data_IF_533103190930
#
_entry.id   IF_533103190930
#
_cell.length_a   1.000
_cell.length_b   1.000
_cell.length_c   1.000
_cell.angle_alpha   90.00
_cell.angle_beta   90.00
_cell.angle_gamma   90.00
#
_symmetry.space_group_name_H-M   'P 1'
#
loop_
_entity.id
_entity.type
_entity.pdbx_description
1 polymer ?
#
# COMPACT_ATOMS: atom_id res chain seq x y z
N UNK A 1 -0.27 -0.88 11.29
CA UNK A 1 -0.24 0.05 11.82
C UNK A 1 0.33 1.26 11.28
N UNK A 2 -0.20 2.53 11.19
CA UNK A 2 0.53 3.66 11.01
C UNK A 2 0.66 4.32 12.02
N UNK A 3 1.76 5.54 11.81
CA UNK A 3 1.57 7.00 13.17
C UNK A 3 0.09 7.38 12.94
N UNK A 4 -0.71 7.61 12.22
CA UNK A 4 -2.02 8.04 11.84
C UNK A 4 -2.72 7.08 12.96
N UNK A 5 -2.51 5.83 12.91
CA UNK A 5 -3.64 5.42 13.38
C UNK A 5 -3.27 5.17 15.33
N UNK A 6 -2.38 5.08 15.30
CA UNK A 6 -2.12 5.78 17.16
C UNK A 6 -2.52 7.50 16.99
N UNK A 7 -1.76 8.50 16.61
CA UNK A 7 -2.92 9.57 16.67
C UNK A 7 -3.96 9.60 16.67
N UNK A 8 -4.25 8.53 16.19
CA UNK A 8 -6.47 8.97 16.18
C UNK A 8 -6.53 8.02 17.67
N UNK A 9 -6.00 7.35 18.37
CA UNK A 9 -6.14 7.16 19.94
C UNK A 9 -5.94 7.86 21.10
N UNK A 10 -4.57 8.79 20.25
CA UNK A 10 -4.68 10.21 21.36
C UNK A 10 -5.58 11.58 21.10
N UNK A 11 -5.69 11.53 20.40
CA UNK A 11 -6.76 12.63 19.95
C UNK A 11 -8.10 12.50 20.16
N UNK A 12 -8.31 11.30 19.68
CA UNK A 12 -9.91 11.18 20.38
C UNK A 12 -10.37 10.33 21.24
N UNK A 13 -9.43 9.85 21.42
CA UNK A 13 -9.99 8.62 23.34
C UNK A 13 -8.86 9.45 24.15
N UNK A 14 -7.61 9.86 23.80
CA UNK A 14 -6.38 10.07 24.68
C UNK A 14 -6.20 8.50 25.34
N UNK A 15 -6.18 7.42 24.87
CA UNK A 15 -5.77 6.32 25.43
C UNK A 15 -4.09 5.72 25.07
N UNK A 16 -3.38 7.13 24.44
CA UNK A 16 -2.26 6.29 24.75
C UNK A 16 -1.46 7.88 24.97
N UNK A 17 -0.53 8.36 25.60
CA UNK A 17 0.00 9.62 25.88
C UNK A 17 0.48 10.87 24.56
N UNK A 18 0.45 11.75 24.52
CA UNK A 18 0.45 12.61 23.98
C UNK A 18 2.43 12.94 22.92
N UNK A 19 2.65 12.31 23.47
CA UNK A 19 4.43 12.05 23.21
C UNK A 19 4.82 10.84 22.91
N UNK A 20 3.91 9.70 22.83
CA UNK A 20 3.85 8.63 22.11
C UNK A 20 5.24 8.29 21.12
N UNK A 21 5.68 8.43 20.00
CA UNK A 21 6.19 8.72 19.37
C UNK A 21 8.17 8.47 19.98
N UNK A 22 8.10 9.49 20.70
CA UNK A 22 9.29 9.84 21.62
C UNK A 22 9.62 8.57 22.61
N UNK A 23 8.55 7.74 23.35
CA UNK A 23 8.98 7.16 24.40
C UNK A 23 9.65 5.74 24.49
N UNK A 24 9.94 5.48 22.85
CA UNK A 24 10.90 4.34 22.30
C UNK A 24 11.45 5.20 21.14
N UNK A 25 12.55 4.54 21.15
CA UNK A 25 13.73 4.56 20.49
C UNK A 25 13.32 4.74 19.19
N UNK A 26 13.35 5.15 17.93
CA UNK A 26 13.35 5.36 16.25
C UNK A 26 11.84 5.41 16.09
N UNK A 27 11.20 6.54 16.96
CA UNK A 27 10.03 7.08 16.79
C UNK A 27 9.06 6.08 17.10
N UNK A 28 9.52 5.22 18.17
CA UNK A 28 8.76 3.85 18.26
C UNK A 28 8.03 3.24 17.61
N UNK A 29 9.02 2.95 16.73
CA UNK A 29 9.07 1.68 15.23
C UNK A 29 10.12 0.70 15.48
N UNK A 30 10.04 -0.50 16.32
CA UNK A 30 11.30 -1.32 16.82
C UNK A 30 10.79 -1.83 15.45
N UNK A 31 10.76 -2.21 14.57
CA UNK A 31 10.56 -2.72 13.13
C UNK A 31 10.40 -1.51 12.21
N UNK A 32 11.18 -2.02 10.51
CA UNK A 32 10.81 -1.72 9.64
C UNK A 32 10.14 -2.94 8.79
N UNK A 33 9.49 -2.11 7.10
CA UNK A 33 9.31 -3.08 6.39
C UNK A 33 9.29 -2.10 5.21
N UNK A 34 9.19 -3.17 4.07
CA UNK A 34 9.03 -2.56 2.48
C UNK A 34 7.90 -3.08 2.01
N UNK A 35 7.31 -1.69 1.10
CA UNK A 35 6.58 -2.22 0.12
C UNK A 35 7.22 -2.98 -1.48
N UNK A 36 6.41 -4.60 -1.78
CA UNK A 36 6.82 -5.37 -2.47
C UNK A 36 5.50 -5.40 -3.52
N UNK A 37 6.50 -6.10 -4.55
CA UNK A 37 5.50 -7.01 -5.25
C UNK A 37 5.43 -8.42 -5.17
N UNK A 38 3.95 -9.21 -4.91
CA UNK A 38 3.94 -10.48 -5.07
C UNK A 38 3.65 -11.35 -6.52
N UNK A 39 4.30 -11.60 -6.60
CA UNK A 39 3.75 -12.32 -8.61
C UNK A 39 3.53 -13.68 -8.61
N UNK A 40 2.80 -13.58 -9.58
CA UNK A 40 2.33 -15.30 -9.99
C UNK A 40 4.05 -15.91 -10.10
N UNK A 41 4.07 -17.48 -10.33
CA UNK A 41 5.02 -18.20 -9.91
C UNK A 41 5.25 -18.30 -11.98
N UNK A 42 6.58 -17.91 -11.74
CA UNK A 42 7.07 -17.51 -13.35
C UNK A 42 7.19 -16.06 -14.20
N UNK A 43 6.32 -15.08 -13.34
CA UNK A 43 6.04 -13.40 -13.88
C UNK A 43 5.50 -13.57 -14.80
N UNK A 44 4.33 -14.32 -15.61
CA UNK A 44 3.79 -14.52 -16.85
C UNK A 44 3.50 -13.11 -17.30
N UNK A 45 3.27 -11.77 -16.90
CA UNK A 45 3.29 -10.28 -17.15
C UNK A 45 4.73 -9.75 -16.92
N UNK A 46 5.54 -10.29 -16.82
CA UNK A 46 6.96 -9.33 -16.62
C UNK A 46 6.43 -8.08 -16.03
N UNK A 47 6.06 -8.29 -15.32
CA UNK A 47 5.99 -7.40 -13.49
C UNK A 47 7.34 -7.24 -12.90
N UNK A 48 8.05 -5.99 -13.39
CA UNK A 48 8.86 -5.43 -12.83
C UNK A 48 9.12 -3.81 -11.82
N UNK A 49 8.19 -2.97 -12.21
CA UNK A 49 8.32 -1.85 -11.43
C UNK A 49 6.64 -1.22 -11.65
N UNK A 50 6.61 -0.30 -10.90
CA UNK A 50 4.96 0.06 -10.85
C UNK A 50 4.18 0.69 -12.19
N UNK A 51 5.31 1.02 -13.55
CA UNK A 51 4.39 1.18 -14.34
C UNK A 51 4.15 0.05 -15.65
N UNK A 52 4.35 -1.04 -14.65
CA UNK A 52 4.16 -2.45 -15.73
C UNK A 52 2.94 -2.79 -14.91
N UNK A 53 2.60 -2.33 -13.70
CA UNK A 53 0.74 -2.40 -13.34
C UNK A 53 0.15 -1.54 -13.83
N UNK A 54 0.16 -0.88 -14.55
CA UNK A 54 -0.80 0.21 -14.85
C UNK A 54 -1.53 0.11 -16.58
N UNK A 55 -0.53 -1.55 -16.98
CA UNK A 55 -0.86 -1.76 -18.38
C UNK A 55 -2.20 -2.93 -18.65
N UNK A 56 -2.43 -2.56 -19.52
CA UNK A 56 -3.77 -3.29 -19.81
C UNK A 56 -4.46 -4.35 -19.53
N UNK A 57 -4.79 -4.88 -19.07
CA UNK A 57 -5.49 -6.36 -18.27
C UNK A 57 -4.61 -6.31 -17.47
N UNK A 58 -3.52 -5.65 -16.41
CA UNK A 58 -3.34 -6.48 -15.40
C UNK A 58 -4.11 -6.10 -14.15
N UNK A 59 -4.44 -7.18 -13.26
CA UNK A 59 -4.87 -6.85 -12.44
C UNK A 59 -4.36 -6.76 -11.05
N UNK A 60 -4.75 -5.84 -10.24
CA UNK A 60 -3.39 -5.64 -9.22
C UNK A 60 -4.30 -5.72 -8.02
N UNK A 61 -3.92 -6.78 -6.87
CA UNK A 61 -4.41 -6.78 -5.46
C UNK A 61 -3.63 -5.78 -4.41
N UNK A 62 -4.61 -4.87 -3.95
CA UNK A 62 -4.10 -3.69 -2.76
C UNK A 62 -5.49 -3.44 -1.80
N UNK A 63 -5.20 -3.71 -0.45
CA UNK A 63 -5.92 -3.81 0.46
C UNK A 63 -6.55 -1.70 0.24
N UNK A 64 -7.87 -1.83 0.65
CA UNK A 64 -8.63 -0.34 0.67
C UNK A 64 -7.64 0.38 1.60
N UNK A 65 -7.22 1.53 0.97
CA UNK A 65 -6.58 2.51 1.72
C UNK A 65 -7.35 3.46 2.88
N UNK A 66 -8.70 3.40 2.41
CA UNK A 66 -9.08 4.25 4.06
C UNK A 66 -9.41 3.11 5.15
N UNK A 67 -9.25 2.16 5.28
CA UNK A 67 -9.18 0.61 6.37
C UNK A 67 -8.34 0.18 6.69
N UNK A 68 -7.22 0.13 5.78
CA UNK A 68 -5.57 -0.42 5.60
C UNK A 68 -4.61 0.37 5.73
N UNK A 69 -3.40 -0.01 6.72
CA UNK A 69 -2.31 0.78 6.96
C UNK A 69 -1.45 0.39 5.26
N UNK A 70 -1.40 -0.96 5.42
CA UNK A 70 -0.84 -1.36 4.34
C UNK A 70 -1.26 -0.64 2.47
N UNK A 71 -2.87 -0.60 2.41
CA UNK A 71 -3.46 -0.07 1.36
C UNK A 71 -3.04 1.92 1.19
N UNK A 72 -2.79 2.19 2.32
CA UNK A 72 -1.87 3.19 2.47
C UNK A 72 -0.59 3.96 1.90
N UNK A 73 0.01 2.56 2.34
CA UNK A 73 1.52 2.27 2.26
C UNK A 73 1.56 2.37 0.87
N UNK A 74 0.69 1.47 0.13
CA UNK A 74 0.90 1.17 -0.98
C UNK A 74 0.68 2.18 -2.15
N UNK A 75 -0.35 3.28 -1.92
CA UNK A 75 -0.61 4.73 -2.21
C UNK A 75 1.15 5.40 -2.31
N UNK A 76 1.14 5.59 -0.94
CA UNK A 76 2.08 6.35 -0.77
C UNK A 76 3.93 6.18 -1.59
N UNK A 77 3.91 4.85 -1.83
CA UNK A 77 5.07 3.59 -2.50
C UNK A 77 4.49 4.13 -4.32
N UNK A 78 3.59 4.30 -4.54
CA UNK A 78 3.29 4.56 -6.07
C UNK A 78 3.44 5.98 -5.89
N UNK A 79 3.08 7.07 -5.47
CA UNK A 79 2.57 8.33 -5.00
C UNK A 79 4.66 8.70 -5.31
N UNK A 80 5.30 8.22 -4.42
CA UNK A 80 6.38 9.01 -3.88
C UNK A 80 7.35 7.96 -5.54
N UNK A 81 6.77 6.85 -5.81
CA UNK A 81 7.62 6.29 -7.15
C UNK A 81 7.35 7.50 -8.33
N UNK A 82 6.84 8.10 -8.34
CA UNK A 82 6.70 8.95 -9.84
C UNK A 82 7.44 10.44 -9.48
N UNK A 83 7.54 10.90 -8.04
CA UNK A 83 8.29 12.27 -7.47
C UNK A 83 9.46 11.92 -7.55
N UNK A 84 10.13 10.68 -7.89
CA UNK A 84 11.54 10.59 -7.20
C UNK A 84 11.89 9.86 -8.70
N UNK A 85 11.45 9.60 -9.92
CA UNK A 85 11.11 9.88 -10.96
C UNK A 85 10.66 10.99 -11.83
N UNK A 86 10.58 12.32 -11.30
CA UNK A 86 10.55 13.55 -11.97
C UNK A 86 9.41 14.17 -12.41
N UNK A 87 8.08 13.41 -11.52
CA UNK A 87 6.57 13.49 -11.79
C UNK A 87 6.71 14.69 -10.63
N UNK A 88 5.29 15.50 -10.54
CA UNK A 88 4.71 16.50 -9.71
C UNK A 88 3.95 15.43 -9.42
N UNK A 89 2.95 16.30 -8.30
CA UNK A 89 1.86 15.73 -7.87
C UNK A 89 0.45 15.69 -8.57
N UNK A 90 0.48 15.90 -9.44
CA UNK A 90 -0.70 15.88 -10.51
C UNK A 90 -0.62 14.26 -11.22
N UNK A 91 0.85 14.43 -11.48
CA UNK A 91 1.12 13.27 -12.35
C UNK A 91 0.75 11.80 -11.35
N UNK A 92 1.60 12.07 -10.00
CA UNK A 92 1.46 11.66 -8.72
C UNK A 92 -0.38 10.79 -8.79
N UNK A 93 -0.86 11.91 -8.94
CA UNK A 93 -2.18 11.18 -8.27
C UNK A 93 -2.87 10.97 -9.43
N UNK A 94 -2.64 10.90 -10.98
CA UNK A 94 -2.98 10.22 -12.18
C UNK A 94 -2.56 8.84 -12.13
N UNK A 95 -1.20 8.52 -11.90
CA UNK A 95 -0.40 7.32 -11.44
C UNK A 95 -1.67 6.52 -10.61
N UNK A 96 -1.52 7.38 -9.62
CA UNK A 96 -2.34 6.35 -8.60
C UNK A 96 -3.98 6.16 -8.47
N UNK A 97 -4.48 7.14 -9.15
CA UNK A 97 -5.63 6.82 -10.02
C UNK A 97 -5.99 5.69 -10.65
N UNK A 98 -5.03 5.18 -11.74
CA UNK A 98 -5.03 4.63 -12.45
C UNK A 98 -4.64 3.13 -11.75
N UNK A 99 -3.52 3.44 -11.08
CA UNK A 99 -2.90 1.71 -10.46
C UNK A 99 -4.57 1.05 -9.51
N UNK A 100 -5.15 2.17 -9.15
CA UNK A 100 -6.51 2.09 -7.95
C UNK A 100 -7.64 1.29 -9.22
N UNK A 101 -7.53 1.64 -10.14
CA UNK A 101 -8.31 1.25 -11.17
C UNK A 101 -8.01 -0.13 -11.68
N UNK A 102 -7.22 -0.68 -11.61
CA UNK A 102 -6.27 -2.04 -11.91
C UNK A 102 -6.85 -2.79 -10.81
N UNK A 103 -7.36 -2.47 -9.47
CA UNK A 103 -7.83 -3.37 -8.95
C UNK A 103 -9.19 -3.42 -8.94
N UNK A 104 -9.50 -5.25 -9.26
CA UNK A 104 -10.89 -5.88 -9.32
C UNK A 104 -11.60 -5.65 -7.70
N UNK A 105 -11.13 -5.83 -7.02
CA UNK A 105 -11.34 -5.71 -5.19
C UNK A 105 -10.44 -5.19 -4.64
N UNK A 106 -10.98 -4.01 -3.58
CA UNK A 106 -10.10 -3.62 -2.15
C UNK A 106 -10.49 -3.96 -1.35
N UNK A 107 -9.61 -5.34 -1.03
CA UNK A 107 -9.94 -5.47 0.58
C UNK A 107 -9.91 -4.84 2.06
N UNK A 108 -10.44 -5.22 2.67
CA UNK A 108 -10.67 -4.21 3.74
C UNK A 108 -8.80 -4.41 4.57
N UNK A 109 -8.29 -5.33 4.67
CA UNK A 109 -6.88 -5.35 4.92
C UNK A 109 -5.83 -6.18 4.79
N UNK A 110 -4.67 -5.98 4.28
CA UNK A 110 -3.55 -7.23 4.39
C UNK A 110 -3.31 -8.59 3.84
N UNK A 111 -3.75 -8.93 5.48
CA UNK A 111 -4.57 -10.54 4.98
C UNK A 111 -5.75 -10.71 3.80
N UNK A 112 -6.60 -9.61 4.40
CA UNK A 112 -7.80 -10.13 3.22
C UNK A 112 -7.18 -9.96 1.77
N UNK A 113 -6.89 -9.30 1.26
CA UNK A 113 -5.82 -9.13 0.00
C UNK A 113 -4.86 -10.26 -0.05
N UNK A 114 -3.77 -10.73 0.56
CA UNK A 114 -3.28 -11.84 0.48
C UNK A 114 -3.93 -12.79 0.45
N UNK A 115 -5.06 -13.48 1.31
CA UNK A 115 -6.06 -14.31 0.66
C UNK A 115 -6.65 -14.42 -0.42
N UNK A 116 -7.19 -12.95 -1.21
CA UNK A 116 -7.62 -12.93 -2.58
C UNK A 116 -6.97 -13.24 -3.27
N UNK A 117 -5.46 -13.10 -3.37
CA UNK A 117 -4.12 -13.38 -3.98
C UNK A 117 -4.24 -14.75 -4.03
N UNK A 118 -3.96 -15.52 -3.06
CA UNK A 118 -2.49 -16.26 -2.86
C UNK A 118 -3.92 -17.72 -2.54
N UNK A 119 -5.36 -17.56 -2.21
CA UNK A 119 -5.96 -18.39 -2.03
C UNK A 119 -7.02 -18.46 -3.21
N UNK A 120 -7.58 -17.52 -3.47
CA UNK A 120 -8.98 -17.22 -4.48
C UNK A 120 -8.61 -17.48 -5.43
N UNK A 121 -6.67 -16.89 -5.90
CA UNK A 121 -6.45 -16.57 -7.17
C UNK A 121 -6.72 -15.89 -8.07
N UNK A 122 -7.41 -14.56 -7.36
CA UNK A 122 -7.28 -13.10 -8.09
C UNK A 122 -6.21 -12.64 -8.28
N UNK A 123 -5.97 -11.78 -9.36
CA UNK A 123 -5.63 -10.70 -9.50
C UNK A 123 -3.44 -11.30 -10.15
N UNK A 124 -2.77 -10.83 -11.10
CA UNK A 124 -1.45 -10.81 -11.60
C UNK A 124 -0.76 -10.79 -10.36
N UNK A 125 -0.46 -9.61 -9.40
CA UNK A 125 0.24 -8.98 -8.44
C UNK A 125 -0.76 -8.61 -7.34
N UNK A 126 -0.12 -9.05 -6.52
CA UNK A 126 -0.17 -8.50 -5.08
C UNK A 126 0.58 -7.25 -4.29
N UNK A 127 0.34 -5.96 -4.29
CA UNK A 127 1.15 -4.63 -3.40
C UNK A 127 1.07 -5.37 -2.26
N UNK A 128 2.24 -5.19 -1.52
CA UNK A 128 2.05 -5.43 0.22
C UNK A 128 3.24 -4.81 0.98
#
# INVERSE_FOLDING_TARGET
NMATDINALVDNGKLVPDNWVTRLPNNSAPFTSATVFIVRKGNPKALKDWPDLLKDGVQVIVPNPKTSGNGRYTCLSAWGYVLKNGGDENKAKAFVGKLFKQAPVLDTGGRAATTTFMTNQIGDVLVT
#
